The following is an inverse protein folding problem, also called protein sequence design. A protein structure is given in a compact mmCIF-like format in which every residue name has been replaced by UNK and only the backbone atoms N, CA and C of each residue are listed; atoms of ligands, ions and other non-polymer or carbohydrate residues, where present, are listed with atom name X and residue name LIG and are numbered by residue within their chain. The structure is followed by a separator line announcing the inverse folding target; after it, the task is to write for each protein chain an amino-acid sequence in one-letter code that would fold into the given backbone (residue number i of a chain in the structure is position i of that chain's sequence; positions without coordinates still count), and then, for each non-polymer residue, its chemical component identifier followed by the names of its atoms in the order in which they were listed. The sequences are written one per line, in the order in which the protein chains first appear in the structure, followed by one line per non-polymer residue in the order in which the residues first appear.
data_IF_413124144926
#
_entry.id   IF_413124144926
#
_cell.length_a   1.000
_cell.length_b   1.000
_cell.length_c   1.000
_cell.angle_alpha   90.00
_cell.angle_beta   90.00
_cell.angle_gamma   90.00
#
_symmetry.space_group_name_H-M   'P 1'
#
loop_
_entity.id
_entity.type
_entity.pdbx_description
1 polymer ?
#
# COMPACT_ATOMS: atom_id res chain seq x y z
N UNK A 1 8.69 -16.19 7.00
CA UNK A 1 7.60 -16.37 5.87
C UNK A 1 7.02 -14.72 5.80
N UNK A 2 6.99 -14.28 4.66
CA UNK A 2 6.54 -13.08 3.92
C UNK A 2 4.73 -12.71 4.52
N UNK A 3 4.55 -11.86 4.72
CA UNK A 3 3.27 -11.48 5.44
C UNK A 3 2.79 -9.78 5.21
N UNK A 4 1.52 -9.46 5.07
CA UNK A 4 1.04 -7.96 4.79
C UNK A 4 0.29 -8.53 6.34
N UNK A 5 0.61 -7.18 7.05
CA UNK A 5 -0.18 -7.04 8.56
C UNK A 5 -0.84 -5.87 8.39
N UNK A 6 -2.17 -6.12 8.23
CA UNK A 6 -3.49 -5.25 8.91
C UNK A 6 -3.51 -4.66 9.96
N UNK A 7 -3.13 -3.62 10.66
CA UNK A 7 -3.72 -3.12 12.06
C UNK A 7 -4.50 -1.80 12.23
N UNK A 8 -5.86 -2.47 12.78
CA UNK A 8 -7.03 -1.03 13.29
C UNK A 8 -7.58 -0.97 11.71
N UNK A 9 -8.00 -1.58 10.80
CA UNK A 9 -8.70 -1.25 9.80
C UNK A 9 -10.11 -0.94 9.69
N UNK A 10 -10.43 0.42 9.61
CA UNK A 10 -11.91 1.18 10.47
C UNK A 10 -12.33 1.63 8.87
N UNK A 11 -11.78 1.17 7.55
CA UNK A 11 -12.64 1.83 6.64
C UNK A 11 -14.12 1.21 6.45
N UNK A 12 -14.91 2.23 6.11
CA UNK A 12 -16.86 2.07 6.13
C UNK A 12 -17.22 1.43 7.31
N UNK A 13 -17.38 -0.05 7.36
CA UNK A 13 -18.08 -0.36 8.65
C UNK A 13 -17.07 -1.40 9.38
N UNK A 14 -15.70 -1.33 9.17
CA UNK A 14 -15.31 -1.84 9.48
C UNK A 14 -14.65 -1.64 11.04
N UNK A 15 -14.94 -2.98 12.13
CA UNK A 15 -15.00 -2.75 13.13
C UNK A 15 -13.69 -2.57 14.21
N UNK A 16 -12.47 -1.72 13.50
CA UNK A 16 -11.13 -1.71 13.91
C UNK A 16 -10.28 -3.21 14.07
N UNK A 17 -10.33 -3.93 12.65
CA UNK A 17 -10.25 -5.42 12.52
C UNK A 17 -8.45 -5.23 12.15
N UNK A 18 -7.70 -6.46 13.02
CA UNK A 18 -6.72 -6.73 12.79
C UNK A 18 -6.13 -8.33 12.34
N UNK A 19 -5.71 -7.90 11.38
CA UNK A 19 -5.48 -9.17 10.45
C UNK A 19 -3.80 -9.43 9.80
N UNK A 20 -3.59 -10.54 9.44
CA UNK A 20 -2.06 -11.34 8.83
C UNK A 20 -2.47 -12.14 7.60
N UNK A 21 -2.07 -11.40 6.71
CA UNK A 21 -2.59 -12.21 4.70
C UNK A 21 -0.69 -13.10 4.43
N UNK A 22 -0.79 -13.48 4.38
CA UNK A 22 0.41 -14.62 3.86
C UNK A 22 0.34 -13.94 2.69
N UNK A 23 1.93 -13.56 2.19
CA UNK A 23 2.22 -13.21 0.83
C UNK A 23 2.29 -14.94 -0.08
N UNK A 24 1.87 -14.31 -1.44
CA UNK A 24 2.25 -15.02 -2.58
C UNK A 24 1.24 -16.30 -2.43
N UNK A 25 -0.27 -16.34 -1.92
CA UNK A 25 -0.74 -17.17 -2.01
C UNK A 25 -2.62 -17.12 -2.25
N UNK A 26 -2.94 -17.36 -2.65
CA UNK A 26 -4.47 -17.28 -3.24
C UNK A 26 -4.71 -17.05 -1.98
N UNK A 27 -5.72 -15.67 -1.53
CA UNK A 27 -6.49 -15.59 -0.41
C UNK A 27 -8.40 -15.09 -0.47
N UNK A 28 -8.89 -16.26 -0.33
CA UNK A 28 -10.95 -15.79 -0.40
C UNK A 28 -10.87 -15.31 0.76
N UNK A 29 -11.63 -14.25 0.49
CA UNK A 29 -12.36 -12.75 1.46
C UNK A 29 -13.98 -13.14 1.37
N UNK A 30 -14.57 -13.79 2.68
CA UNK A 30 -16.06 -14.61 2.26
C UNK A 30 -17.09 -14.16 3.45
N UNK A 31 -17.73 -13.97 3.56
CA UNK A 31 -18.92 -13.65 4.29
C UNK A 31 -20.52 -12.89 4.16
N UNK A 32 -21.23 -12.73 4.80
CA UNK A 32 -22.70 -12.19 4.57
C UNK A 32 -22.41 -10.93 3.53
N UNK A 33 -23.46 -10.57 2.45
CA UNK A 33 -23.59 -9.39 1.97
C UNK A 33 -23.66 -8.26 3.35
N UNK A 34 -22.99 -7.22 2.72
CA UNK A 34 -22.73 -6.21 4.17
C UNK A 34 -21.22 -6.17 5.25
N UNK A 35 -21.05 -7.31 5.17
CA UNK A 35 -20.04 -7.88 6.17
C UNK A 35 -18.81 -7.07 6.19
N UNK A 36 -18.43 -6.53 5.27
CA UNK A 36 -17.43 -5.26 4.99
C UNK A 36 -16.13 -5.88 3.98
N UNK A 37 -17.14 -7.06 3.64
CA UNK A 37 -15.83 -7.82 2.81
C UNK A 37 -14.88 -7.10 1.56
N UNK A 38 -15.87 -6.26 0.81
CA UNK A 38 -15.54 -5.59 -0.23
C UNK A 38 -14.42 -4.00 0.57
N UNK A 39 -14.91 -3.43 1.55
CA UNK A 39 -14.52 -2.52 2.24
C UNK A 39 -12.55 -3.08 2.62
N UNK A 40 -13.02 -4.36 3.51
CA UNK A 40 -11.12 -5.01 3.39
C UNK A 40 -10.19 -5.31 1.88
N UNK A 41 -11.20 -5.45 1.22
CA UNK A 41 -10.22 -6.13 0.06
C UNK A 41 -9.93 -4.89 -0.96
N UNK A 42 -11.02 -4.37 -1.49
CA UNK A 42 -10.52 -2.88 -2.29
C UNK A 42 -10.60 -1.69 -1.75
N UNK A 43 -11.79 -1.37 -0.63
CA UNK A 43 -11.65 -0.21 -0.35
C UNK A 43 -9.98 0.31 0.81
N UNK A 44 -9.75 -0.77 1.72
CA UNK A 44 -8.11 -0.80 2.24
C UNK A 44 -7.75 -1.42 1.67
N UNK A 45 -7.42 -2.36 1.57
CA UNK A 45 -5.76 -3.37 1.11
C UNK A 45 -5.65 -2.82 -0.75
N UNK A 46 -6.10 -2.85 -1.08
CA UNK A 46 -5.91 -2.23 -2.82
C UNK A 46 -5.57 -1.10 -2.65
N UNK A 47 -6.40 0.11 -2.28
CA UNK A 47 -6.42 1.44 -2.30
C UNK A 47 -5.28 1.49 -1.29
N UNK A 48 -4.97 1.19 -0.58
CA UNK A 48 -3.36 1.17 -0.01
C UNK A 48 -2.17 0.83 -0.55
N UNK A 49 -2.29 -0.25 -1.29
CA UNK A 49 -1.44 -0.85 -2.14
C UNK A 49 -0.71 0.13 -3.32
N UNK A 50 -1.88 0.53 -3.89
CA UNK A 50 -2.29 1.40 -4.90
C UNK A 50 -0.93 2.92 -5.06
N UNK A 51 -2.05 3.61 -3.87
CA UNK A 51 -1.18 4.64 -3.28
C UNK A 51 0.29 4.80 -2.65
N UNK A 52 0.74 3.60 -2.05
CA UNK A 52 2.06 3.28 -1.82
C UNK A 52 2.64 3.12 -2.94
N UNK A 53 2.60 1.96 -3.75
CA UNK A 53 3.07 2.14 -5.30
C UNK A 53 3.08 3.45 -5.61
N UNK A 54 2.49 3.79 -5.98
CA UNK A 54 2.23 5.48 -7.02
C UNK A 54 3.52 6.59 -6.00
N UNK A 55 3.43 6.48 -4.61
CA UNK A 55 4.45 7.18 -3.82
C UNK A 55 5.73 6.40 -3.79
N UNK A 56 6.37 5.70 -4.26
CA UNK A 56 7.07 5.03 -4.02
C UNK A 56 8.10 5.19 -5.66
N UNK A 57 7.24 4.76 -6.43
CA UNK A 57 7.78 5.40 -7.86
C UNK A 57 7.60 6.93 -8.20
N UNK A 58 7.04 7.86 -7.56
CA UNK A 58 7.73 9.92 -7.74
C UNK A 58 9.09 9.63 -6.71
N UNK A 59 9.04 8.68 -5.86
CA UNK A 59 9.74 8.72 -4.44
C UNK A 59 11.29 8.70 -5.72
N UNK A 60 11.36 7.89 -6.56
CA UNK A 60 12.31 7.36 -7.36
C UNK A 60 12.38 8.60 -8.29
N UNK A 61 11.95 8.55 -9.16
CA UNK A 61 11.94 9.69 -9.83
C UNK A 61 12.40 11.05 -9.14
N UNK A 62 11.94 11.38 -8.06
CA UNK A 62 12.81 12.94 -7.30
C UNK A 62 14.34 12.46 -6.68
N UNK A 63 14.31 11.67 -6.92
CA UNK A 63 16.04 11.00 -6.02
C UNK A 63 17.13 10.75 -7.10
N UNK A 64 16.12 10.29 -8.70
CA UNK A 64 17.27 10.28 -9.84
C UNK A 64 17.64 12.05 -10.30
N UNK A 65 16.35 12.94 -10.48
CA UNK A 65 16.47 14.13 -10.35
C UNK A 65 17.40 15.08 -9.81
N UNK A 66 17.63 14.49 -8.44
CA UNK A 66 18.48 14.87 -7.41
C UNK A 66 19.92 14.91 -7.60
N UNK A 67 20.47 13.55 -8.52
CA UNK A 67 21.75 13.41 -8.60
C UNK A 67 22.15 14.01 -9.84
N UNK A 68 21.24 13.90 -10.69
CA UNK A 68 21.76 15.20 -12.30
C UNK A 68 21.45 16.14 -11.63
N UNK A 69 21.53 17.45 -11.03
CA UNK A 69 21.44 18.32 -10.68
C UNK A 69 22.60 19.09 -10.51
N UNK A 70 23.28 17.93 -9.53
CA UNK A 70 25.02 18.29 -8.57
C UNK A 70 26.27 18.40 -9.74
N UNK A 71 26.24 18.11 -10.87
CA UNK A 71 27.76 17.52 -12.07
C UNK A 71 27.86 18.86 -12.31
N UNK A 72 26.92 20.24 -12.89
CA UNK A 72 27.14 21.20 -13.07
C UNK A 72 27.42 22.66 -12.38
N UNK A 73 27.95 22.72 -11.34
CA UNK A 73 28.53 23.79 -10.58
C UNK A 73 30.02 23.57 -9.81
N UNK A 74 30.89 23.55 -10.66
CA UNK A 74 32.16 23.57 -10.11
C UNK A 74 32.84 23.77 -11.55
N UNK A 75 33.12 25.16 -12.19
CA UNK A 75 34.09 25.67 -12.82
C UNK A 75 35.00 26.66 -11.96
N UNK A 76 35.53 26.71 -11.71
CA UNK A 76 36.33 27.77 -11.59
C UNK A 76 37.02 29.23 -12.72
#
# INVERSE_FOLDING_TARGET
MDKIEVRGARTHNLKNINLVIPRDKLIVVTGLSGSGKSSLAFDTLYAEGQRRYVESLFRLRAAVSVTDGKAGRRSY
#
